data_IF_534929682021
#
_entry.id   IF_534929682021
#
_cell.length_a   1.000
_cell.length_b   1.000
_cell.length_c   1.000
_cell.angle_alpha   90.00
_cell.angle_beta   90.00
_cell.angle_gamma   90.00
#
_symmetry.space_group_name_H-M   'P 1'
#
loop_
_entity.id
_entity.type
_entity.pdbx_description
1 polymer ?
#
# COMPACT_ATOMS: atom_id res chain seq x y z
N UNK A 1 -2.99 2.27 -20.24
CA UNK A 1 -2.06 2.48 -18.94
C UNK A 1 -0.59 2.21 -19.08
N UNK A 2 0.28 2.87 -18.52
CA UNK A 2 1.74 3.03 -18.33
C UNK A 2 1.86 2.17 -16.72
N UNK A 3 2.62 1.18 -17.05
CA UNK A 3 3.08 -0.09 -15.59
C UNK A 3 4.75 0.70 -15.92
N UNK A 4 5.02 0.95 -14.49
CA UNK A 4 6.73 1.38 -13.97
C UNK A 4 7.04 0.67 -13.14
N UNK A 5 8.08 0.48 -13.18
CA UNK A 5 9.03 -0.56 -12.40
C UNK A 5 10.16 0.45 -11.99
N UNK A 6 10.47 0.78 -10.88
CA UNK A 6 11.29 1.60 -10.19
C UNK A 6 11.62 2.92 -11.34
N UNK A 7 11.98 3.00 -12.55
CA UNK A 7 12.36 4.19 -13.31
C UNK A 7 12.18 3.47 -14.86
N UNK A 8 11.82 2.16 -14.97
CA UNK A 8 11.64 1.93 -16.30
C UNK A 8 9.76 1.40 -16.78
N UNK A 9 9.63 2.15 -17.73
CA UNK A 9 8.61 1.94 -18.31
C UNK A 9 8.68 0.28 -18.75
N UNK A 10 7.81 -0.62 -18.28
CA UNK A 10 7.75 -2.04 -18.45
C UNK A 10 6.29 -2.64 -18.96
N UNK A 11 5.52 -1.73 -19.59
CA UNK A 11 4.49 -1.60 -20.09
C UNK A 11 4.53 -2.65 -21.05
N UNK A 12 4.94 -3.17 -22.20
CA UNK A 12 5.67 -4.23 -23.40
C UNK A 12 5.44 -4.98 -22.58
N UNK A 13 5.85 -5.33 -21.17
CA UNK A 13 6.11 -6.77 -20.82
C UNK A 13 4.63 -7.10 -20.02
N UNK A 14 3.89 -6.36 -19.69
CA UNK A 14 2.62 -6.66 -19.59
C UNK A 14 1.59 -7.46 -20.19
N UNK A 15 1.27 -8.90 -19.96
CA UNK A 15 0.35 -9.11 -20.91
C UNK A 15 -1.00 -8.92 -20.33
N UNK A 16 -1.31 -8.64 -18.69
CA UNK A 16 -2.35 -8.15 -18.59
C UNK A 16 -2.30 -7.66 -16.55
N UNK A 17 -3.14 -6.99 -16.84
CA UNK A 17 -3.10 -6.41 -15.46
C UNK A 17 -4.64 -6.19 -14.83
N UNK A 18 -4.82 -5.96 -13.06
CA UNK A 18 -6.08 -5.58 -12.43
C UNK A 18 -5.50 -5.19 -11.20
N UNK A 19 -6.52 -3.95 -11.55
CA UNK A 19 -5.99 -3.07 -10.05
C UNK A 19 -7.55 -2.23 -9.41
N UNK A 20 -7.19 -2.15 -7.78
CA UNK A 20 -8.37 -1.65 -7.23
C UNK A 20 -8.34 -1.74 -5.85
N UNK A 21 -9.22 -1.78 -4.69
CA UNK A 21 -9.25 -2.00 -3.72
C UNK A 21 -10.75 -2.06 -3.18
N UNK A 22 -11.30 -2.61 -1.87
CA UNK A 22 -13.00 -2.71 -2.01
C UNK A 22 -12.72 -1.83 -0.58
N UNK A 23 -14.01 -1.52 -0.34
CA UNK A 23 -14.43 -0.69 0.99
C UNK A 23 -14.01 -1.36 2.34
N UNK A 24 -13.78 -2.70 2.25
CA UNK A 24 -13.31 -4.25 3.12
C UNK A 24 -11.55 -4.09 3.55
N UNK A 25 -11.00 -3.49 2.48
CA UNK A 25 -9.54 -3.93 2.54
C UNK A 25 -9.36 -2.55 2.63
N UNK A 26 -7.87 -2.58 3.70
CA UNK A 26 -7.05 -1.77 3.86
C UNK A 26 -6.11 -1.02 2.82
N UNK A 27 -5.72 -2.19 1.91
CA UNK A 27 -4.64 -1.61 1.07
C UNK A 27 -4.99 -2.11 -0.23
N UNK A 28 -4.55 -1.32 -1.22
CA UNK A 28 -4.89 -1.08 -2.62
C UNK A 28 -3.87 -2.24 -2.94
N UNK A 29 -4.82 -3.00 -3.74
CA UNK A 29 -3.70 -4.26 -4.67
C UNK A 29 -3.54 -3.35 -6.44
N UNK A 30 -2.36 -4.29 -6.66
CA UNK A 30 -1.90 -4.15 -8.67
C UNK A 30 -1.64 -5.68 -8.74
N UNK A 31 -2.22 -6.81 -9.09
CA UNK A 31 -1.94 -7.67 -9.86
C UNK A 31 -0.78 -7.46 -11.62
N UNK A 32 -0.12 -7.90 -11.43
CA UNK A 32 0.64 -7.79 -13.08
C UNK A 32 0.81 -9.38 -13.53
N UNK A 33 0.57 -9.83 -14.51
CA UNK A 33 1.10 -10.88 -15.07
C UNK A 33 2.11 -10.67 -16.60
N UNK A 34 3.41 -10.77 -15.80
CA UNK A 34 4.55 -10.37 -16.88
C UNK A 34 5.24 -11.50 -17.66
N UNK A 35 5.46 -11.57 -19.00
CA UNK A 35 5.88 -12.20 -19.92
C UNK A 35 7.28 -12.47 -19.61
N UNK A 36 7.14 -14.13 -19.78
CA UNK A 36 8.77 -14.70 -18.91
C UNK A 36 8.88 -15.57 -20.05
N UNK A 37 9.54 -15.16 -20.97
CA UNK A 37 10.11 -16.20 -22.08
C UNK A 37 11.95 -15.98 -22.20
N UNK A 38 12.73 -16.95 -21.22
CA UNK A 38 13.90 -17.10 -20.61
C UNK A 38 14.13 -17.47 -22.17
N UNK A 39 13.92 -18.88 -22.78
CA UNK A 39 14.78 -19.04 -24.01
C UNK A 39 14.35 -18.18 -25.42
N UNK A 40 13.59 -16.92 -25.50
CA UNK A 40 13.85 -16.03 -26.46
C UNK A 40 14.65 -14.73 -26.32
N UNK A 41 15.10 -15.07 -27.28
CA UNK A 41 16.62 -14.20 -27.41
C UNK A 41 16.20 -12.60 -27.92
N UNK A 42 15.18 -12.58 -28.36
CA UNK A 42 14.34 -11.12 -29.19
C UNK A 42 13.71 -10.40 -27.53
N UNK A 43 13.50 -11.40 -26.38
CA UNK A 43 12.95 -10.53 -25.01
C UNK A 43 14.02 -10.28 -24.32
N UNK A 44 14.74 -9.12 -23.80
CA UNK A 44 15.47 -8.93 -22.44
C UNK A 44 14.75 -9.13 -21.56
N UNK A 45 15.34 -10.39 -20.40
CA UNK A 45 14.90 -10.50 -19.21
C UNK A 45 14.50 -9.10 -18.12
N UNK A 46 13.29 -9.29 -17.74
CA UNK A 46 12.95 -8.39 -16.79
C UNK A 46 12.93 -8.69 -15.33
N UNK A 47 14.12 -8.37 -14.79
CA UNK A 47 14.34 -8.65 -13.46
C UNK A 47 13.46 -7.49 -12.34
N UNK A 48 12.50 -8.44 -11.80
CA UNK A 48 11.72 -7.30 -10.46
C UNK A 48 12.07 -8.24 -9.78
N UNK A 49 12.24 -7.89 -8.29
CA UNK A 49 12.25 -8.39 -7.04
C UNK A 49 11.29 -8.46 -6.08
N UNK A 50 11.44 -8.52 -5.05
CA UNK A 50 10.62 -8.62 -3.91
C UNK A 50 10.80 -7.16 -2.99
N UNK A 51 10.08 -6.09 -2.84
CA UNK A 51 10.20 -4.98 -2.27
C UNK A 51 9.82 -4.21 -3.26
N UNK A 52 10.40 -4.43 -5.17
CA UNK A 52 10.95 -2.96 -5.80
C UNK A 52 9.13 -2.52 -6.09
N UNK A 53 9.33 -1.09 -6.01
CA UNK A 53 8.58 0.05 -5.94
C UNK A 53 8.16 -0.19 -7.66
N UNK A 54 6.73 -0.05 -7.67
CA UNK A 54 6.19 -0.16 -9.22
C UNK A 54 4.66 1.18 -8.85
N UNK A 55 4.72 1.59 -9.79
CA UNK A 55 3.99 2.43 -10.00
C UNK A 55 2.62 2.50 -11.59
N UNK A 56 1.41 2.78 -11.43
CA UNK A 56 0.84 2.53 -12.38
C UNK A 56 -0.10 4.18 -13.07
N UNK A 57 0.50 4.16 -14.33
CA UNK A 57 -0.47 5.79 -14.60
C UNK A 57 -1.28 5.22 -15.48
N UNK A 58 -1.72 6.20 -15.50
CA UNK A 58 -2.78 6.86 -17.22
C UNK A 58 -2.17 6.81 -18.26
N UNK A 59 -2.69 6.67 -19.62
CA UNK A 59 -2.23 6.86 -20.83
C UNK A 59 -1.33 8.26 -20.95
N UNK A 60 -2.03 9.31 -20.09
CA UNK A 60 -1.19 10.37 -20.40
C UNK A 60 0.38 10.07 -19.54
N UNK A 61 0.83 9.48 -19.09
CA UNK A 61 1.44 9.28 -18.03
C UNK A 61 2.02 10.39 -17.17
N UNK A 62 0.86 10.57 -16.40
CA UNK A 62 0.98 11.95 -15.47
C UNK A 62 0.42 11.55 -14.21
N UNK A 63 -0.70 11.17 -14.63
CA UNK A 63 -1.80 10.81 -13.43
C UNK A 63 -1.62 9.84 -12.89
N UNK A 64 -1.18 9.84 -11.99
CA UNK A 64 -0.73 8.40 -11.17
C UNK A 64 -1.78 7.42 -10.44
N UNK A 65 -1.98 6.71 -10.47
CA UNK A 65 -3.20 5.56 -10.37
C UNK A 65 -3.32 4.37 -8.70
N UNK A 66 -1.69 4.25 -8.87
CA UNK A 66 -0.97 3.15 -7.89
C UNK A 66 0.40 3.12 -7.68
N UNK A 67 0.34 3.12 -6.45
CA UNK A 67 2.25 3.45 -5.57
C UNK A 67 2.07 2.33 -5.06
N UNK A 68 2.93 1.33 -5.33
CA UNK A 68 3.59 0.28 -4.17
C UNK A 68 4.44 -0.76 -4.26
N UNK A 69 4.65 -1.83 -3.77
CA UNK A 69 5.69 -2.48 -3.69
C UNK A 69 5.40 -4.03 -4.01
N UNK A 70 5.90 -4.69 -4.77
CA UNK A 70 5.89 -6.08 -4.75
C UNK A 70 6.21 -6.93 -3.54
N UNK A 71 4.67 -7.80 -3.26
CA UNK A 71 4.89 -8.58 -2.29
C UNK A 71 4.94 -9.49 -2.20
N UNK A 72 4.18 -10.53 -3.77
CA UNK A 72 4.55 -11.92 -4.03
C UNK A 72 4.89 -11.99 -5.55
N UNK A 73 5.78 -12.77 -5.79
CA UNK A 73 5.82 -13.16 -7.00
C UNK A 73 5.44 -15.16 -7.24
N UNK A 74 4.84 -15.16 -8.21
CA UNK A 74 4.59 -16.42 -8.66
C UNK A 74 4.58 -16.77 -10.01
N UNK A 75 5.63 -18.09 -10.18
CA UNK A 75 5.83 -18.20 -11.11
C UNK A 75 5.05 -19.75 -11.92
N UNK A 76 4.73 -19.36 -13.45
CA UNK A 76 3.94 -20.60 -14.07
C UNK A 76 4.60 -20.80 -15.26
N UNK A 77 5.20 -22.08 -14.79
CA UNK A 77 5.50 -22.65 -15.85
C UNK A 77 5.19 -23.37 -17.16
N UNK A 78 3.31 -23.13 -17.04
CA UNK A 78 2.38 -23.60 -18.25
C UNK A 78 1.87 -22.24 -19.01
N UNK A 79 2.00 -21.15 -18.66
CA UNK A 79 1.84 -20.28 -19.23
C UNK A 79 2.87 -19.28 -19.74
N UNK A 80 3.90 -19.54 -19.34
CA UNK A 80 5.13 -18.80 -19.54
C UNK A 80 5.11 -17.34 -19.07
N UNK A 81 4.05 -16.78 -18.15
CA UNK A 81 4.18 -15.60 -17.26
C UNK A 81 4.43 -16.26 -15.88
N UNK A 82 5.06 -14.49 -15.34
CA UNK A 82 4.94 -14.67 -13.62
C UNK A 82 4.59 -13.07 -13.32
N UNK A 83 2.97 -13.83 -11.99
CA UNK A 83 2.26 -13.04 -11.93
C UNK A 83 3.13 -12.10 -10.23
N UNK A 84 3.04 -11.04 -10.61
CA UNK A 84 3.26 -9.76 -9.32
C UNK A 84 2.51 -9.95 -8.50
N UNK A 85 2.14 -9.68 -7.36
CA UNK A 85 1.40 -8.91 -6.80
C UNK A 85 2.08 -7.33 -5.61
N UNK A 86 1.52 -6.51 -6.12
CA UNK A 86 1.55 -5.49 -5.58
C UNK A 86 1.15 -4.70 -4.35
N UNK A 87 1.25 -4.42 -3.26
CA UNK A 87 0.07 -3.40 -2.16
C UNK A 87 1.06 -2.11 -2.16
N UNK A 88 0.08 -1.24 -1.76
CA UNK A 88 0.19 0.00 -1.25
C UNK A 88 0.91 -0.07 -0.43
N UNK A 89 1.64 1.72 0.27
CA UNK A 89 2.11 1.73 2.01
C UNK A 89 0.93 1.06 2.92
N UNK A 90 0.04 1.05 2.92
CA UNK A 90 -1.20 1.10 3.99
C UNK A 90 -0.99 -0.83 4.36
N UNK A 91 -0.57 -1.37 3.32
CA UNK A 91 -0.34 -3.09 3.22
C UNK A 91 0.64 -3.01 4.90
N UNK A 92 1.76 -2.31 5.16
CA UNK A 92 2.69 -2.47 6.18
C UNK A 92 1.74 -1.96 7.65
N UNK A 93 1.15 -1.25 7.31
CA UNK A 93 -0.30 -0.65 8.52
C UNK A 93 -0.38 -2.04 9.07
N UNK A 94 -1.19 -3.25 8.33
CA UNK A 94 -1.69 -4.17 8.82
C UNK A 94 -0.87 -5.29 9.74
N UNK A 95 0.39 -5.38 9.11
CA UNK A 95 1.41 -6.30 8.94
C UNK A 95 2.30 -5.96 10.06
N UNK A 96 2.73 -4.22 10.21
CA UNK A 96 3.33 -3.99 11.46
C UNK A 96 2.66 -3.99 13.07
N UNK A 97 3.36 -4.22 13.98
CA UNK A 97 3.01 -4.10 15.03
C UNK A 97 3.70 -2.95 15.78
N UNK A 98 2.94 -2.03 16.57
CA UNK A 98 3.49 -1.26 17.82
C UNK A 98 3.09 -0.85 19.04
N UNK A 99 3.94 -0.34 20.31
CA UNK A 99 3.53 -0.12 22.00
C UNK A 99 3.41 0.85 21.78
N UNK A 100 2.54 1.94 22.02
CA UNK A 100 2.56 3.44 22.39
C UNK A 100 1.28 3.91 23.83
N UNK A 101 2.25 4.75 24.36
CA UNK A 101 0.97 5.34 25.42
C UNK A 101 1.14 7.12 25.07
N UNK A 102 -0.11 7.12 25.18
CA UNK A 102 -0.67 8.38 24.25
C UNK A 102 -1.57 9.24 25.68
N UNK A 103 -0.93 10.05 26.35
CA UNK A 103 -1.99 11.01 27.57
C UNK A 103 -2.99 11.73 27.37
N UNK A 104 -2.42 12.97 26.25
CA UNK A 104 -3.22 14.12 25.77
C UNK A 104 -3.20 14.24 24.37
N UNK A 105 -3.71 13.29 23.49
CA UNK A 105 -3.32 13.68 22.09
C UNK A 105 -4.62 13.39 21.61
N UNK A 106 -4.93 14.27 20.27
CA UNK A 106 -6.34 14.02 19.44
C UNK A 106 -6.25 12.95 18.18
N UNK A 107 -6.75 12.32 17.81
CA UNK A 107 -6.80 11.45 16.57
C UNK A 107 -5.54 11.22 15.32
N UNK A 108 -5.79 13.12 15.29
CA UNK A 108 -4.90 13.40 14.19
C UNK A 108 -4.14 13.30 14.19
N UNK A 109 -3.37 14.03 15.84
CA UNK A 109 -2.09 13.64 16.19
C UNK A 109 -1.58 12.13 16.26
N UNK A 110 -2.13 11.43 17.19
CA UNK A 110 -1.79 9.75 16.97
C UNK A 110 -1.20 9.23 15.57
N UNK A 111 -2.23 9.51 14.61
CA UNK A 111 -1.98 8.81 13.37
C UNK A 111 -1.25 9.17 12.61
N UNK A 112 -0.60 10.93 13.09
CA UNK A 112 0.45 11.69 12.02
C UNK A 112 2.12 10.94 12.95
N UNK A 113 1.89 10.73 14.25
CA UNK A 113 3.51 10.12 14.92
C UNK A 113 3.03 8.49 14.46
N UNK A 114 2.33 8.10 14.29
CA UNK A 114 2.53 6.83 13.96
C UNK A 114 2.70 6.42 12.75
N UNK A 115 2.18 7.10 11.76
CA UNK A 115 2.71 7.34 10.71
C UNK A 115 4.12 8.11 10.20
N UNK A 116 4.12 8.69 10.76
CA UNK A 116 6.00 9.37 10.94
C UNK A 116 7.05 8.43 11.45
N UNK A 117 7.09 7.49 12.32
CA UNK A 117 7.25 6.18 13.10
C UNK A 117 7.98 4.93 11.91
N UNK A 118 6.81 5.12 10.74
CA UNK A 118 6.74 4.02 10.12
C UNK A 118 6.98 4.70 8.31
N UNK A 119 7.47 5.84 8.65
CA UNK A 119 7.87 6.63 7.13
C UNK A 119 6.72 6.63 6.51
N UNK A 120 5.75 5.98 6.65
CA UNK A 120 3.96 6.80 5.78
C UNK A 120 4.01 7.94 5.23
N UNK A 121 3.67 8.26 4.22
CA UNK A 121 3.65 9.92 4.07
C UNK A 121 1.97 9.91 4.37
N UNK A 122 2.01 10.87 4.91
CA UNK A 122 0.37 11.44 5.17
C UNK A 122 -0.02 13.01 4.39
N UNK A 123 -1.20 12.43 3.70
CA UNK A 123 -2.23 13.74 3.15
C UNK A 123 -2.75 14.51 4.26
N UNK A 124 -4.31 14.44 3.99
CA UNK A 124 -5.63 14.71 4.62
C UNK A 124 -5.44 13.65 5.79
N UNK A 125 -5.67 14.38 6.70
CA UNK A 125 -6.19 13.86 8.18
C UNK A 125 -7.84 14.56 8.63
N UNK A 126 -8.65 13.81 9.09
CA UNK A 126 -9.74 14.26 9.25
C UNK A 126 -9.44 14.88 10.59
N UNK A 127 -9.70 16.32 10.90
CA UNK A 127 -9.41 17.26 12.22
C UNK A 127 -10.65 16.77 13.62
N UNK A 128 -10.64 16.17 14.39
CA UNK A 128 -11.37 15.65 15.77
C UNK A 128 -11.01 16.76 16.74
N UNK A 129 -9.89 17.41 16.79
CA UNK A 129 -9.88 17.98 18.26
C UNK A 129 -9.95 17.73 19.45
N UNK A 130 -10.22 16.30 19.59
CA UNK A 130 -10.62 16.20 20.51
C UNK A 130 -9.39 15.23 21.17
N UNK A 131 -8.78 15.57 22.36
CA UNK A 131 -7.79 14.95 23.16
C UNK A 131 -8.31 13.83 23.82
N UNK A 132 -7.24 12.61 23.89
CA UNK A 132 -7.71 11.63 24.21
C UNK A 132 -6.74 10.33 25.26
N UNK A 133 -6.83 9.51 25.74
CA UNK A 133 -5.73 8.81 26.36
C UNK A 133 -5.68 7.54 25.77
N UNK A 134 -4.97 6.89 24.55
CA UNK A 134 -4.58 6.11 24.29
C UNK A 134 -3.67 4.71 24.78
N UNK A 135 -3.72 3.76 25.24
CA UNK A 135 -2.63 2.79 25.67
C UNK A 135 -3.16 1.65 24.75
N UNK A 136 -1.85 1.11 23.90
CA UNK A 136 -1.74 -0.23 22.81
C UNK A 136 -0.46 -0.81 23.41
N UNK A 137 -0.60 -2.07 23.01
CA UNK A 137 0.48 -2.79 23.61
C UNK A 137 0.52 -4.05 22.16
N UNK A 138 1.38 -4.03 21.56
CA UNK A 138 2.01 -5.28 19.99
C UNK A 138 0.44 -5.01 19.30
N UNK A 139 0.12 -3.89 19.09
CA UNK A 139 -1.19 -4.02 18.31
C UNK A 139 -1.06 -3.09 16.61
N UNK A 140 -1.67 -3.75 15.85
CA UNK A 140 -1.08 -3.36 14.12
C UNK A 140 -1.35 -1.55 14.33
N UNK A 141 -0.45 -1.27 13.56
CA UNK A 141 -0.69 0.14 12.81
C UNK A 141 -1.76 0.71 12.35
N UNK A 142 -2.73 -0.08 11.47
CA UNK A 142 -4.06 0.02 11.40
C UNK A 142 -4.89 0.48 12.49
N UNK A 143 -4.84 -0.72 12.96
CA UNK A 143 -5.98 -0.82 14.13
C UNK A 143 -5.67 0.37 15.27
N UNK A 144 -4.20 0.99 15.73
CA UNK A 144 -4.45 1.66 16.56
C UNK A 144 -4.77 3.25 15.87
N UNK A 145 -4.83 3.39 14.53
CA UNK A 145 -5.45 4.64 13.72
C UNK A 145 -7.06 4.74 14.22
N UNK A 146 -7.70 3.03 13.85
CA UNK A 146 -8.81 2.88 13.84
C UNK A 146 -9.48 3.38 15.73
N UNK A 147 -8.55 2.84 16.31
CA UNK A 147 -9.36 3.29 17.95
C UNK A 147 -8.94 4.06 18.18
N UNK A 148 -8.01 5.23 17.78
CA UNK A 148 -8.28 6.63 18.22
C UNK A 148 -9.01 7.28 17.20
N UNK A 149 -10.04 7.26 16.01
CA UNK A 149 -10.78 7.40 15.68
C UNK A 149 -11.99 7.27 16.18
N UNK A 150 -12.08 5.77 16.39
CA UNK A 150 -13.63 5.59 16.76
C UNK A 150 -13.65 6.48 18.41
N UNK A 151 -12.74 5.72 19.34
CA UNK A 151 -12.37 6.70 20.78
C UNK A 151 -12.96 8.42 20.43
N UNK A 152 -12.46 9.24 19.18
CA UNK A 152 -13.11 10.72 19.14
C UNK A 152 -14.17 10.59 18.96
N UNK A 153 -15.20 9.68 17.54
CA UNK A 153 -16.21 9.45 17.61
C UNK A 153 -17.12 9.14 18.67
N UNK A 154 -16.75 8.19 19.68
CA UNK A 154 -17.53 8.05 20.98
C UNK A 154 -17.80 9.09 21.62
N UNK A 155 -17.05 10.02 21.70
CA UNK A 155 -16.62 11.18 22.74
C UNK A 155 -18.08 12.34 22.14
N UNK A 156 -17.63 12.60 20.66
CA UNK A 156 -18.39 13.59 19.78
C UNK A 156 -20.18 13.06 20.32
N UNK A 157 -20.64 12.25 20.31
CA UNK A 157 -21.76 11.94 20.14
C UNK A 157 -22.23 11.44 18.86
N UNK A 158 -21.85 11.38 17.97
CA UNK A 158 -22.07 11.67 16.59
C UNK A 158 -21.73 10.03 15.93
N UNK A 159 -23.53 9.38 15.98
CA UNK A 159 -23.03 8.15 15.16
C UNK A 159 -23.45 8.21 13.22
#
# INVERSE_FOLDING_TARGET
MIVVHKNTDITEYVSSMSWGGSRTEVARKLELHIVNAPLDKNITPLTINLADPVYLFEDDGKTELFRGYVVEREASSTTGTVTYTCYDLLFYTIKSNATYNFSSKTAEAITQIVCDDMEIPVGSLAQTGLTQKLIVQNVSIYEIIMRAYTQAYQQNGVS
#
